data_IF_815669694637
#
_entry.id   IF_815669694637
#
_cell.length_a   1.000
_cell.length_b   1.000
_cell.length_c   1.000
_cell.angle_alpha   90.00
_cell.angle_beta   90.00
_cell.angle_gamma   90.00
#
_symmetry.space_group_name_H-M   'P 1'
#
loop_
_entity.id
_entity.type
_entity.pdbx_description
1 polymer ?
#
# COMPACT_ATOMS: atom_id res chain seq x y z
N UNK A 1 2.80 9.05 19.63
CA UNK A 1 2.48 7.94 19.12
C UNK A 1 1.63 7.73 17.83
N UNK A 2 1.64 7.23 16.42
CA UNK A 2 1.10 7.08 15.60
C UNK A 2 0.15 5.67 16.10
N UNK A 3 -1.13 5.70 15.43
CA UNK A 3 -2.26 4.52 15.49
C UNK A 3 -1.67 3.59 14.85
N UNK A 4 -1.29 2.17 15.46
CA UNK A 4 -1.62 1.30 14.74
C UNK A 4 -2.53 0.64 13.97
N UNK A 5 -2.31 0.30 12.90
CA UNK A 5 -3.45 0.11 11.62
C UNK A 5 -3.31 -1.47 11.31
N UNK A 6 -1.95 -2.11 11.08
CA UNK A 6 -1.69 -3.33 11.10
C UNK A 6 -0.66 -3.73 11.88
N UNK A 7 -0.60 -5.01 12.81
CA UNK A 7 1.19 -5.11 13.60
C UNK A 7 0.68 -6.27 13.73
N UNK A 8 1.98 -7.15 13.30
CA UNK A 8 2.69 -8.73 13.71
C UNK A 8 2.98 -8.80 15.14
N UNK A 9 2.54 -10.04 15.64
CA UNK A 9 3.05 -9.97 16.91
C UNK A 9 4.13 -11.49 16.66
N UNK A 10 5.44 -11.45 17.56
CA UNK A 10 6.04 -12.74 17.25
C UNK A 10 6.94 -12.71 19.38
N UNK A 11 6.78 -14.02 19.52
CA UNK A 11 7.78 -14.24 20.56
C UNK A 11 9.49 -14.03 20.46
N UNK A 12 9.84 -14.03 19.30
CA UNK A 12 11.21 -13.97 18.61
C UNK A 12 11.42 -12.92 18.35
N UNK A 13 12.64 -12.14 19.22
CA UNK A 13 12.95 -10.80 19.22
C UNK A 13 13.71 -10.11 18.16
N UNK A 14 13.99 -11.42 17.48
CA UNK A 14 14.40 -10.98 15.88
C UNK A 14 13.73 -11.62 15.12
N UNK A 15 11.96 -11.56 15.08
CA UNK A 15 11.52 -11.54 14.29
C UNK A 15 11.38 -10.54 13.37
N UNK A 16 11.06 -10.16 11.54
CA UNK A 16 10.82 -9.25 11.40
C UNK A 16 9.33 -9.19 10.92
N UNK A 17 8.85 -9.04 11.58
CA UNK A 17 7.47 -8.79 11.78
C UNK A 17 6.99 -6.91 10.92
N UNK A 18 6.28 -7.80 10.24
CA UNK A 18 5.36 -6.11 9.63
C UNK A 18 4.55 -5.43 10.75
N UNK A 19 4.85 -3.71 10.49
CA UNK A 19 3.89 -3.25 11.56
C UNK A 19 3.54 -2.17 10.56
N UNK A 20 1.94 -1.56 10.37
CA UNK A 20 1.59 -0.21 9.33
C UNK A 20 1.28 0.43 10.54
N UNK A 21 1.40 2.04 10.77
CA UNK A 21 0.91 2.99 11.28
C UNK A 21 0.56 3.92 10.41
N UNK A 22 -0.20 4.87 10.83
CA UNK A 22 -0.49 6.10 10.14
C UNK A 22 1.01 6.89 9.64
N UNK A 23 1.59 7.18 10.15
CA UNK A 23 3.29 7.53 9.51
C UNK A 23 3.78 6.83 8.83
N UNK A 24 3.75 5.08 8.63
CA UNK A 24 4.62 4.47 7.95
C UNK A 24 4.41 2.85 8.05
N UNK A 25 5.34 2.55 7.42
CA UNK A 25 5.60 0.65 7.46
C UNK A 25 6.73 1.08 7.74
N UNK A 26 6.44 -0.43 8.97
CA UNK A 26 7.66 -0.90 9.72
C UNK A 26 8.43 -2.20 9.00
N UNK A 27 9.20 -2.71 9.13
CA UNK A 27 9.68 -3.95 8.93
C UNK A 27 11.00 -4.37 9.44
N UNK A 28 10.78 -5.12 10.16
CA UNK A 28 11.52 -5.27 11.04
C UNK A 28 12.68 -4.09 11.62
N UNK A 29 14.12 -3.88 11.51
CA UNK A 29 14.22 -2.66 11.63
C UNK A 29 14.51 -1.43 10.78
N UNK A 30 14.10 -1.61 9.51
CA UNK A 30 13.37 -0.61 8.25
C UNK A 30 12.23 0.02 8.66
N UNK A 31 12.32 1.32 8.80
CA UNK A 31 11.10 1.81 8.52
C UNK A 31 10.88 2.95 6.84
N UNK A 32 9.90 2.40 6.26
CA UNK A 32 9.20 3.31 5.38
C UNK A 32 8.80 4.10 5.60
N UNK A 33 8.62 5.49 5.47
CA UNK A 33 8.22 6.99 5.84
C UNK A 33 6.39 6.29 4.92
N UNK A 34 5.80 7.36 5.45
CA UNK A 34 4.46 7.18 4.45
C UNK A 34 4.58 7.59 2.91
N UNK A 35 4.98 9.19 3.16
CA UNK A 35 5.33 10.01 2.20
C UNK A 35 6.60 9.18 0.88
N UNK A 36 7.18 8.08 1.04
CA UNK A 36 7.80 7.35 0.25
C UNK A 36 6.89 6.32 -0.44
N UNK A 37 5.37 5.99 -0.02
CA UNK A 37 4.96 5.03 -0.39
C UNK A 37 3.73 5.79 -1.30
N UNK A 38 3.53 4.97 -2.64
CA UNK A 38 2.80 5.55 -3.75
C UNK A 38 1.46 5.40 -3.27
N UNK A 39 1.07 6.17 -2.61
CA UNK A 39 -0.36 5.89 -1.89
C UNK A 39 -1.50 6.02 -3.05
N UNK A 40 -1.53 7.44 -3.26
CA UNK A 40 -2.43 7.90 -4.59
C UNK A 40 -2.72 6.31 -5.77
N UNK A 41 -1.55 5.50 -5.86
CA UNK A 41 -1.94 4.34 -6.89
C UNK A 41 -2.03 3.12 -6.09
N UNK A 42 -1.67 3.04 -5.14
CA UNK A 42 -2.23 2.08 -4.23
C UNK A 42 -3.52 2.21 -3.66
N UNK A 43 -4.65 3.18 -3.39
CA UNK A 43 -5.61 3.87 -2.86
C UNK A 43 -6.55 3.47 -4.26
N UNK A 44 -6.10 3.77 -5.48
CA UNK A 44 -6.75 3.66 -6.76
C UNK A 44 -6.88 2.31 -7.20
N UNK A 45 -5.98 2.14 -6.91
CA UNK A 45 -6.29 0.31 -7.03
C UNK A 45 -7.18 -0.66 -6.38
N UNK A 46 -7.13 -0.40 -4.89
CA UNK A 46 -7.75 -0.66 -3.97
C UNK A 46 -9.42 -0.46 -4.00
N UNK A 47 -9.65 1.39 -4.23
CA UNK A 47 -10.89 1.71 -4.53
C UNK A 47 -11.59 0.67 -6.13
N UNK A 48 -10.73 0.11 -6.89
CA UNK A 48 -11.49 -1.08 -8.19
C UNK A 48 -11.48 -1.78 -7.68
N UNK A 49 -11.27 -2.52 -6.25
CA UNK A 49 -11.61 -4.23 -6.31
C UNK A 49 -10.04 -4.54 -6.30
N UNK A 50 -8.81 -3.83 -6.40
CA UNK A 50 -7.72 -4.65 -6.65
C UNK A 50 -6.90 -4.24 -5.94
N UNK A 51 -5.15 -4.86 -5.98
CA UNK A 51 -4.00 -4.73 -5.63
C UNK A 51 -3.18 -4.54 -6.70
N UNK A 52 -2.08 -3.06 -6.38
CA UNK A 52 -1.24 -2.86 -6.79
C UNK A 52 -0.23 -3.97 -6.57
N UNK A 53 0.71 -4.41 -8.14
CA UNK A 53 1.76 -5.19 -8.02
C UNK A 53 2.78 -4.38 -8.79
N UNK A 54 4.18 -5.59 -8.85
CA UNK A 54 5.07 -4.56 -9.88
C UNK A 54 4.62 -4.00 -11.50
N UNK A 55 5.30 -3.19 -11.48
CA UNK A 55 5.17 -2.64 -13.12
C UNK A 55 3.46 -2.50 -13.53
N UNK A 56 2.66 -1.92 -12.63
CA UNK A 56 1.25 -1.89 -12.80
C UNK A 56 0.17 -2.78 -13.66
N UNK A 57 1.15 -4.39 -12.53
CA UNK A 57 0.11 -5.88 -12.67
C UNK A 57 -1.04 -5.47 -11.27
N UNK A 58 -2.20 -5.45 -11.64
CA UNK A 58 -3.24 -5.95 -10.88
C UNK A 58 -3.65 -7.21 -10.28
N UNK A 59 -3.99 -7.36 -9.30
CA UNK A 59 -4.70 -9.11 -8.92
C UNK A 59 -6.32 -8.36 -8.23
N UNK A 60 -7.28 -9.39 -8.71
CA UNK A 60 -8.24 -9.33 -7.43
C UNK A 60 -7.86 -8.97 -6.01
N UNK A 61 -8.52 -8.03 -4.62
CA UNK A 61 -8.01 -7.73 -3.77
C UNK A 61 -8.92 -9.17 -2.94
N UNK A 62 -9.57 -9.60 -3.33
CA UNK A 62 -10.77 -10.90 -2.78
C UNK A 62 -9.41 -12.00 -3.05
N UNK A 63 -8.97 -12.22 -4.17
CA UNK A 63 -7.59 -13.24 -4.53
C UNK A 63 -6.36 -13.48 -3.48
N UNK A 64 -6.24 -12.22 -3.01
CA UNK A 64 -5.24 -12.28 -1.77
C UNK A 64 -5.25 -13.61 -0.51
N UNK A 65 -4.21 -14.02 -0.30
CA UNK A 65 -4.50 -14.71 0.80
C UNK A 65 -5.08 -14.30 2.09
N UNK A 66 -6.03 -15.08 2.97
CA UNK A 66 -6.16 -14.17 3.88
C UNK A 66 -5.27 -14.86 5.40
N UNK A 67 -4.27 -15.68 5.18
CA UNK A 67 -3.30 -16.21 6.08
C UNK A 67 -2.00 -15.42 5.25
N UNK A 68 -0.42 -16.16 5.50
CA UNK A 68 0.51 -15.49 5.57
C UNK A 68 0.67 -15.91 3.71
N UNK A 69 1.59 -14.06 3.13
CA UNK A 69 1.31 -14.05 1.58
C UNK A 69 2.47 -12.84 1.20
N UNK A 70 2.72 -12.92 -0.12
CA UNK A 70 3.34 -11.76 -0.52
C UNK A 70 2.44 -10.79 -1.03
N UNK A 71 2.59 -9.37 -0.44
CA UNK A 71 1.77 -8.09 -0.90
C UNK A 71 2.87 -6.87 -1.47
N UNK A 72 2.89 -6.87 -2.49
CA UNK A 72 3.52 -5.86 -3.17
C UNK A 72 3.31 -4.91 -2.27
N UNK A 73 4.67 -3.98 -2.45
CA UNK A 73 4.18 -2.26 -2.02
C UNK A 73 4.89 -0.99 -2.95
N UNK A 74 4.59 -0.51 -3.04
CA UNK A 74 5.12 0.49 -4.31
C UNK A 74 5.51 1.40 -3.65
N UNK A 75 6.35 2.53 -4.03
CA UNK A 75 7.05 3.27 -3.96
C UNK A 75 6.66 4.43 -4.51
N UNK A 76 6.88 6.08 -4.42
CA UNK A 76 6.35 7.15 -5.36
C UNK A 76 7.74 6.73 -6.15
N UNK A 77 8.83 6.36 -6.18
CA UNK A 77 9.73 6.04 -7.26
C UNK A 77 9.28 5.26 -8.54
N UNK A 78 7.99 4.61 -8.11
CA UNK A 78 7.97 3.26 -9.15
C UNK A 78 8.75 2.21 -8.42
N UNK A 79 9.48 2.02 -7.63
CA UNK A 79 9.59 0.68 -7.01
C UNK A 79 8.85 -0.03 -6.42
N UNK A 80 8.82 -1.64 -6.90
CA UNK A 80 7.57 -2.45 -5.94
C UNK A 80 8.56 -3.52 -5.24
N UNK A 81 8.66 -3.57 -3.83
CA UNK A 81 9.22 -4.50 -3.01
C UNK A 81 7.89 -5.71 -2.30
N UNK A 82 8.39 -6.87 -2.75
CA UNK A 82 7.48 -7.49 -2.50
C UNK A 82 7.71 -7.97 -0.79
N UNK A 83 6.76 -7.45 0.09
CA UNK A 83 6.36 -7.40 1.72
C UNK A 83 5.90 -8.51 1.93
N UNK A 84 6.63 -9.66 2.68
CA UNK A 84 5.88 -10.97 3.21
C UNK A 84 5.25 -10.62 4.50
N UNK A 85 4.03 -11.04 4.95
CA UNK A 85 2.86 -10.46 5.72
C UNK A 85 2.41 -11.88 6.27
N UNK A 86 2.02 -12.02 7.35
CA UNK A 86 1.18 -12.90 8.34
C UNK A 86 -0.20 -13.21 8.00
N UNK A 87 -0.78 -12.14 7.40
CA UNK A 87 -2.30 -11.69 7.23
C UNK A 87 -1.96 -11.04 5.55
N UNK A 88 -2.10 -11.60 4.62
CA UNK A 88 -1.60 -10.68 2.91
C UNK A 88 -3.31 -9.62 3.20
N UNK A 89 -4.88 -10.38 3.35
CA UNK A 89 -5.60 -9.48 2.91
C UNK A 89 -5.53 -8.99 3.48
N UNK A 90 -5.71 -8.70 5.32
CA UNK A 90 -5.98 -7.95 6.16
C UNK A 90 -4.89 -7.00 6.02
N UNK A 91 -3.69 -7.06 5.92
CA UNK A 91 -2.38 -5.95 5.75
C UNK A 91 -2.82 -5.26 4.31
N UNK A 92 -3.34 -5.92 3.12
CA UNK A 92 -3.83 -4.92 2.23
C UNK A 92 -4.95 -4.19 2.36
N UNK A 93 -5.61 -4.70 2.88
CA UNK A 93 -6.85 -3.69 3.29
C UNK A 93 -6.30 -2.95 4.37
N UNK A 94 -5.87 -2.84 5.05
CA UNK A 94 -5.45 -1.78 5.87
C UNK A 94 -4.37 -0.83 5.24
N UNK A 95 -3.68 -1.32 4.67
CA UNK A 95 -3.04 -0.10 3.76
C UNK A 95 -3.51 0.31 2.68
N UNK A 96 -4.51 -0.14 2.09
CA UNK A 96 -5.55 0.67 1.16
C UNK A 96 -6.38 1.41 1.81
N UNK A 97 -6.95 1.35 2.63
CA UNK A 97 -7.74 2.10 3.80
C UNK A 97 -7.28 3.06 4.03
N UNK A 98 -5.89 2.95 4.52
CA UNK A 98 -5.01 4.07 4.84
C UNK A 98 -4.67 5.24 3.94
N UNK A 99 -4.48 4.10 2.36
CA UNK A 99 -3.73 5.59 1.56
C UNK A 99 -5.17 6.17 1.03
N UNK A 100 -5.89 5.67 0.94
CA UNK A 100 -7.45 6.16 0.78
C UNK A 100 -7.53 7.63 1.62
N UNK A 101 -7.05 7.43 2.90
CA UNK A 101 -7.53 8.57 3.93
C UNK A 101 -6.27 9.29 3.70
N UNK A 102 -5.27 8.92 3.51
CA UNK A 102 -4.28 10.08 3.32
C UNK A 102 -3.74 10.47 2.33
N UNK A 103 -4.38 10.51 1.22
CA UNK A 103 -4.85 10.82 -0.06
C UNK A 103 -6.18 11.82 -0.14
N UNK A 104 -6.68 11.65 0.89
CA UNK A 104 -7.58 12.90 1.71
C UNK A 104 -9.13 11.97 1.31
N UNK A 105 -9.40 10.97 1.25
CA UNK A 105 -10.62 10.20 0.70
C UNK A 105 -10.61 9.84 -1.01
N UNK A 106 -11.72 8.85 -0.97
CA UNK A 106 -11.81 8.55 -2.63
C UNK A 106 -12.10 9.38 -3.35
N UNK A 107 -12.90 11.11 -3.46
CA UNK A 107 -13.03 12.02 -3.99
C UNK A 107 -11.77 12.65 -4.73
N UNK A 108 -10.93 12.30 -3.74
CA UNK A 108 -9.25 13.06 -4.22
C UNK A 108 -8.37 12.18 -4.88
N UNK A 109 -8.16 10.63 -4.48
CA UNK A 109 -7.70 9.46 -4.72
C UNK A 109 -8.19 10.03 -6.88
N UNK A 110 -9.87 10.08 -7.23
CA UNK A 110 -10.50 9.64 -8.25
C UNK A 110 -10.15 11.33 -9.12
N UNK A 111 -10.15 12.44 -8.47
CA UNK A 111 -9.45 13.53 -9.07
C UNK A 111 -7.39 13.29 -9.58
N UNK A 112 -6.73 13.04 -8.64
CA UNK A 112 -5.89 12.49 -8.76
C UNK A 112 -5.44 11.24 -10.45
N UNK A 113 -6.53 10.15 -10.07
CA UNK A 113 -7.15 9.27 -10.79
C UNK A 113 -7.53 10.02 -12.88
N UNK A 114 -7.97 11.27 -12.27
CA UNK A 114 -8.58 12.22 -13.70
C UNK A 114 -7.42 12.71 -14.27
N UNK A 115 -6.48 13.32 -13.56
CA UNK A 115 -5.48 13.88 -14.01
C UNK A 115 -4.36 13.12 -14.32
N UNK A 116 -4.27 12.13 -14.16
CA UNK A 116 -3.04 11.07 -14.63
C UNK A 116 -3.48 10.57 -15.94
N UNK A 117 -4.87 10.69 -15.73
CA UNK A 117 -5.21 10.38 -17.54
C UNK A 117 -5.65 11.05 -18.35
N UNK A 118 -5.96 12.42 -17.88
CA UNK A 118 -5.12 13.99 -18.67
C UNK A 118 -3.72 13.98 -18.95
N UNK A 119 -2.91 13.27 -18.37
CA UNK A 119 -1.68 13.35 -19.02
C UNK A 119 -1.23 12.05 -19.89
N UNK A 120 -2.35 11.33 -19.69
CA UNK A 120 -2.15 10.28 -20.85
C UNK A 120 -1.52 8.85 -20.10
N UNK A 121 -1.59 9.33 -18.84
CA UNK A 121 -0.49 7.99 -17.76
C UNK A 121 -1.32 7.58 -16.68
N UNK A 122 -1.15 6.30 -16.30
CA UNK A 122 -1.80 5.66 -15.44
C UNK A 122 -1.15 6.14 -14.01
N UNK A 123 -2.10 6.10 -12.80
CA UNK A 123 -1.81 6.93 -12.05
C UNK A 123 -0.62 6.15 -10.95
N UNK A 124 -0.20 5.07 -11.37
CA UNK A 124 1.63 4.01 -10.91
C UNK A 124 2.13 5.04 -11.58
N UNK A 125 2.25 5.52 -12.77
CA UNK A 125 3.37 6.24 -13.40
C UNK A 125 3.36 7.53 -13.01
N UNK A 126 2.34 7.96 -12.89
CA UNK A 126 2.47 9.34 -12.81
C UNK A 126 3.46 10.06 -11.38
N UNK A 127 3.96 10.98 -12.27
CA UNK A 127 5.47 11.60 -11.37
C UNK A 127 5.23 12.91 -10.95
N UNK A 128 4.28 12.47 -9.47
CA UNK A 128 4.46 14.13 -8.56
C UNK A 128 2.68 14.48 -8.62
N UNK A 129 1.99 14.44 -8.13
CA UNK A 129 0.93 15.00 -7.70
C UNK A 129 1.11 15.62 -6.07
#
# INVERSE_FOLDING_TARGET
MSRVLYGERSRNPLARTVELTEDGLRRGGRTTPRAELNLGAMAEAYLRGCWLGGGGTERPLASLAEGPGIVPVTRVTGTTTPLKVRRAADFAHALGESAVRGCGGADQVAALAARAHAEGVPLWIARRY
#
